data_IF_456675774158
#
_entry.id   IF_456675774158
#
_cell.length_a   1.000
_cell.length_b   1.000
_cell.length_c   1.000
_cell.angle_alpha   90.00
_cell.angle_beta   90.00
_cell.angle_gamma   90.00
#
_symmetry.space_group_name_H-M   'P 1'
#
loop_
_entity.id
_entity.type
_entity.pdbx_description
1 polymer ?
#
# COMPACT_ATOMS: atom_id res chain seq x y z
N UNK A 1 19.73 -93.25 -25.43
CA UNK A 1 18.80 -91.96 -24.78
C UNK A 1 18.63 -90.87 -25.22
N UNK A 2 17.86 -89.96 -25.77
CA UNK A 2 17.57 -88.73 -26.22
C UNK A 2 17.90 -87.46 -24.98
N UNK A 3 18.94 -86.63 -24.87
CA UNK A 3 18.73 -86.32 -24.41
C UNK A 3 18.34 -84.48 -25.24
N UNK A 4 17.49 -84.22 -24.09
CA UNK A 4 16.43 -82.96 -25.32
C UNK A 4 17.28 -81.50 -24.99
N UNK A 5 17.62 -80.62 -25.66
CA UNK A 5 18.64 -79.73 -26.04
C UNK A 5 17.61 -78.34 -25.73
N UNK A 6 17.32 -77.66 -24.75
CA UNK A 6 16.50 -76.45 -24.85
C UNK A 6 16.82 -74.94 -25.40
N UNK A 7 15.81 -74.72 -25.82
CA UNK A 7 16.17 -73.09 -26.25
C UNK A 7 16.32 -72.46 -25.52
N UNK A 8 17.11 -71.43 -25.80
CA UNK A 8 17.63 -70.25 -24.43
C UNK A 8 16.72 -69.76 -24.01
N UNK A 9 16.08 -69.19 -23.09
CA UNK A 9 14.92 -69.00 -22.27
C UNK A 9 15.15 -66.90 -22.89
N UNK A 10 14.51 -66.32 -23.24
CA UNK A 10 14.09 -65.12 -23.70
C UNK A 10 13.35 -63.96 -22.41
N UNK A 11 14.06 -64.44 -21.51
CA UNK A 11 13.09 -64.49 -20.28
C UNK A 11 13.47 -62.93 -18.98
N UNK A 12 14.49 -61.95 -20.30
CA UNK A 12 14.58 -60.42 -19.28
C UNK A 12 14.38 -59.34 -20.37
N UNK A 13 13.80 -59.11 -20.65
CA UNK A 13 13.53 -57.38 -20.81
C UNK A 13 13.04 -56.73 -19.28
N UNK A 14 14.13 -55.82 -19.09
CA UNK A 14 14.38 -55.41 -17.85
C UNK A 14 13.36 -54.57 -18.21
N UNK A 15 12.53 -54.03 -17.21
CA UNK A 15 11.16 -53.17 -16.67
C UNK A 15 11.70 -52.14 -16.14
N UNK A 16 11.87 -51.12 -17.35
CA UNK A 16 12.37 -49.59 -16.74
C UNK A 16 10.85 -48.96 -15.69
N UNK A 17 11.42 -48.88 -14.02
CA UNK A 17 10.41 -48.38 -13.37
C UNK A 17 10.18 -46.83 -13.89
N UNK A 18 8.99 -46.60 -14.34
CA UNK A 18 8.35 -45.27 -14.84
C UNK A 18 8.54 -44.16 -13.46
N UNK A 19 9.41 -43.13 -13.59
CA UNK A 19 9.60 -41.90 -12.79
C UNK A 19 8.30 -41.25 -12.07
N UNK A 20 7.93 -41.04 -10.69
CA UNK A 20 6.46 -40.46 -10.63
C UNK A 20 6.88 -39.00 -10.79
N UNK A 21 5.96 -37.71 -10.85
CA UNK A 21 6.07 -36.40 -11.34
C UNK A 21 6.56 -35.80 -10.02
N UNK A 22 7.21 -34.76 -10.03
CA UNK A 22 7.50 -34.46 -8.66
C UNK A 22 7.07 -33.40 -8.10
N UNK A 23 6.68 -32.72 -6.90
CA UNK A 23 5.88 -31.84 -6.42
C UNK A 23 6.14 -30.44 -7.14
N UNK A 24 4.41 -29.87 -7.30
CA UNK A 24 5.26 -28.69 -7.72
C UNK A 24 4.55 -27.56 -6.58
N UNK A 25 6.42 -27.39 -6.14
CA UNK A 25 6.33 -25.97 -5.88
C UNK A 25 5.42 -24.78 -5.96
N UNK A 26 4.52 -24.19 -5.02
CA UNK A 26 4.20 -22.88 -5.30
C UNK A 26 4.54 -21.22 -5.77
N UNK A 27 4.85 -21.23 -6.49
CA UNK A 27 5.93 -20.14 -6.59
C UNK A 27 5.24 -18.41 -6.12
N UNK A 28 3.90 -18.32 -5.97
CA UNK A 28 3.26 -17.38 -5.57
C UNK A 28 3.64 -16.94 -4.19
N UNK A 29 4.73 -16.19 -3.83
CA UNK A 29 4.64 -15.72 -2.56
C UNK A 29 3.90 -14.54 -2.25
N UNK A 30 2.84 -14.86 -1.17
CA UNK A 30 1.78 -13.87 -0.35
C UNK A 30 2.11 -12.39 -0.27
N UNK A 31 2.19 -11.53 -0.95
CA UNK A 31 2.76 -10.25 -0.22
C UNK A 31 2.06 -10.21 0.71
N UNK A 32 2.51 -9.76 2.13
CA UNK A 32 2.62 -9.84 3.45
C UNK A 32 1.78 -8.36 3.19
N UNK A 33 0.13 -8.67 4.04
CA UNK A 33 -0.58 -7.93 4.17
C UNK A 33 -0.29 -6.69 5.20
N UNK A 34 -0.61 -5.38 4.88
CA UNK A 34 -0.86 -4.46 5.54
C UNK A 34 -0.31 -4.51 6.91
N UNK A 35 -1.07 -5.21 7.56
CA UNK A 35 -0.77 -5.47 9.23
C UNK A 35 0.11 -6.25 9.19
N UNK A 36 0.77 -7.16 8.78
CA UNK A 36 2.15 -7.89 8.68
C UNK A 36 3.49 -6.36 8.24
N UNK A 37 3.46 -5.62 7.56
CA UNK A 37 4.24 -5.08 6.92
C UNK A 37 4.08 -3.77 8.03
N UNK A 38 3.41 -3.17 8.84
CA UNK A 38 3.57 -2.44 9.98
C UNK A 38 3.69 -3.16 11.47
N UNK A 39 3.98 -4.45 11.68
CA UNK A 39 4.25 -5.43 12.76
C UNK A 39 6.03 -5.29 11.89
N UNK A 40 6.31 -5.58 11.20
CA UNK A 40 7.71 -5.61 10.44
C UNK A 40 8.38 -4.26 10.96
N UNK A 41 8.19 -3.05 10.74
CA UNK A 41 8.74 -1.78 10.80
C UNK A 41 7.66 -0.59 11.94
N UNK A 42 8.27 -0.55 12.90
CA UNK A 42 7.33 0.24 13.71
C UNK A 42 8.00 1.72 13.76
N UNK A 43 8.93 2.44 12.45
CA UNK A 43 9.19 3.23 12.38
C UNK A 43 8.65 3.79 11.56
N UNK A 44 7.98 2.79 10.51
CA UNK A 44 7.32 3.58 9.61
C UNK A 44 5.86 4.07 10.26
N UNK A 45 5.35 3.42 11.08
CA UNK A 45 4.26 3.68 11.86
C UNK A 45 4.44 5.64 12.60
N UNK A 46 5.44 5.45 12.91
CA UNK A 46 5.22 6.89 13.57
C UNK A 46 5.68 8.08 12.71
N UNK A 47 6.23 7.32 11.72
CA UNK A 47 6.61 8.61 10.83
C UNK A 47 5.10 8.64 9.76
N UNK A 48 4.27 7.92 9.61
CA UNK A 48 3.02 7.85 9.00
C UNK A 48 2.12 9.12 10.22
N UNK A 49 1.68 8.67 11.57
CA UNK A 49 1.30 9.57 12.64
C UNK A 49 1.91 11.09 12.46
N UNK A 50 2.98 11.28 12.56
CA UNK A 50 4.04 12.29 12.21
C UNK A 50 3.34 12.98 11.30
N UNK A 51 3.36 12.56 10.00
CA UNK A 51 3.03 13.03 8.65
C UNK A 51 1.30 13.89 8.60
N UNK A 52 0.77 12.51 9.43
CA UNK A 52 -0.72 12.90 9.45
C UNK A 52 -1.24 13.91 10.54
N UNK A 53 -0.38 13.94 11.62
CA UNK A 53 -0.40 15.21 12.68
C UNK A 53 0.36 16.71 11.82
N UNK A 54 1.28 16.56 11.31
CA UNK A 54 1.92 17.70 10.82
C UNK A 54 1.05 17.92 9.26
N UNK A 55 0.13 17.32 8.39
CA UNK A 55 -0.72 17.95 7.81
C UNK A 55 -2.12 18.52 8.06
N UNK A 56 -2.68 17.84 9.35
CA UNK A 56 -3.63 18.24 10.24
C UNK A 56 -3.04 19.39 10.74
N UNK A 57 -2.14 19.94 11.69
CA UNK A 57 -1.74 21.08 12.05
C UNK A 57 -1.46 22.28 10.99
N UNK A 58 -1.26 22.00 9.91
CA UNK A 58 -1.01 22.64 8.94
C UNK A 58 -2.24 23.70 8.05
N UNK A 59 -3.32 22.23 7.89
CA UNK A 59 -4.66 22.91 7.76
C UNK A 59 -5.04 23.50 8.67
N UNK A 60 -5.00 23.45 9.89
CA UNK A 60 -5.74 24.05 11.15
C UNK A 60 -4.83 25.73 11.22
N UNK A 61 -3.57 25.22 10.61
CA UNK A 61 -3.04 27.16 10.55
C UNK A 61 -3.17 27.56 9.57
N UNK A 62 -3.34 27.19 8.10
CA UNK A 62 -4.16 27.40 6.72
C UNK A 62 -5.26 28.31 7.07
N UNK A 63 -6.23 27.66 7.82
CA UNK A 63 -7.84 28.09 8.20
C UNK A 63 -7.62 29.36 9.12
N UNK A 64 -7.00 28.83 9.98
CA UNK A 64 -6.78 30.20 11.32
C UNK A 64 -6.16 31.45 10.29
N UNK A 65 -4.88 31.46 9.27
CA UNK A 65 -4.39 32.34 8.53
C UNK A 65 -5.39 33.02 7.88
N UNK A 66 -6.55 32.35 7.11
CA UNK A 66 -7.48 32.77 6.61
C UNK A 66 -8.50 33.57 7.50
N UNK A 67 -9.36 33.00 8.12
CA UNK A 67 -10.07 33.71 9.19
C UNK A 67 -9.43 35.12 9.67
N UNK A 68 -8.28 35.72 10.05
CA UNK A 68 -7.72 36.51 10.10
C UNK A 68 -7.89 37.49 8.71
N UNK A 69 -7.37 37.32 8.01
CA UNK A 69 -7.84 37.53 6.62
C UNK A 69 -8.62 38.37 6.39
N UNK A 70 -9.79 37.12 6.32
CA UNK A 70 -11.01 37.60 6.00
C UNK A 70 -11.87 38.39 6.97
N UNK A 71 -11.12 38.33 8.45
CA UNK A 71 -11.56 39.68 9.64
C UNK A 71 -11.48 40.86 9.09
N UNK A 72 -9.65 41.14 8.90
CA UNK A 72 -9.31 42.34 8.61
C UNK A 72 -9.87 42.58 7.06
N UNK A 73 -9.32 41.99 6.56
CA UNK A 73 -10.95 42.52 4.89
C UNK A 73 -12.15 43.04 5.12
N UNK A 74 -12.94 42.51 5.66
CA UNK A 74 -14.52 42.73 6.39
C UNK A 74 -14.12 43.90 7.05
N UNK A 75 -13.13 44.42 8.16
CA UNK A 75 -13.23 45.45 8.95
C UNK A 75 -12.64 46.84 8.00
N UNK A 76 -12.12 46.69 6.82
CA UNK A 76 -11.40 47.82 6.10
C UNK A 76 -12.60 47.56 4.87
N UNK A 77 -13.63 46.87 4.67
CA UNK A 77 -14.49 47.05 3.96
C UNK A 77 -16.02 47.99 4.61
N UNK A 78 -15.94 47.53 5.91
CA UNK A 78 -16.69 48.68 7.01
C UNK A 78 -16.41 49.77 6.59
N UNK A 79 -15.37 49.86 7.23
CA UNK A 79 -14.81 51.12 7.02
C UNK A 79 -14.56 52.16 6.10
N UNK A 80 -14.52 50.90 4.76
CA UNK A 80 -14.22 52.21 3.56
C UNK A 80 -16.26 52.40 2.97
N UNK A 81 -16.96 51.48 3.77
CA UNK A 81 -18.57 51.88 3.40
C UNK A 81 -18.59 52.92 4.52
N UNK A 82 -18.25 52.97 5.27
CA UNK A 82 -18.23 54.23 6.60
C UNK A 82 -17.73 55.44 6.16
N UNK A 83 -17.02 55.40 5.57
CA UNK A 83 -16.17 56.74 4.82
C UNK A 83 -16.92 56.99 3.62
N UNK A 84 -17.06 56.10 2.93
CA UNK A 84 -18.45 56.24 1.43
C UNK A 84 -19.72 57.21 1.83
N UNK A 85 -20.52 56.59 3.27
CA UNK A 85 -21.66 57.03 3.54
C UNK A 85 -21.08 58.12 4.15
N UNK A 86 -20.36 58.48 4.63
CA UNK A 86 -19.94 59.69 5.03
C UNK A 86 -19.65 61.28 3.95
N UNK A 87 -19.09 61.06 3.04
CA UNK A 87 -19.08 61.59 1.98
C UNK A 87 -20.32 61.98 1.10
N UNK A 88 -21.18 60.68 0.91
CA UNK A 88 -22.26 60.72 0.75
C UNK A 88 -23.34 61.53 0.92
N UNK A 89 -23.31 61.48 2.57
CA UNK A 89 -24.29 62.12 3.26
C UNK A 89 -23.67 63.75 3.82
N UNK A 90 -22.80 63.94 2.71
CA UNK A 90 -22.38 65.52 2.87
C UNK A 90 -22.58 66.40 2.19
#
# INVERSE_FOLDING_TARGET
MFKPKYPPSDTHQAITPHSAPAPVVPTHQAQPGLVQRVGANPTAAVVGVVAVGAVLVSTLLAVAITGIALSISGVVLLLLVRLLRQELNR
#
